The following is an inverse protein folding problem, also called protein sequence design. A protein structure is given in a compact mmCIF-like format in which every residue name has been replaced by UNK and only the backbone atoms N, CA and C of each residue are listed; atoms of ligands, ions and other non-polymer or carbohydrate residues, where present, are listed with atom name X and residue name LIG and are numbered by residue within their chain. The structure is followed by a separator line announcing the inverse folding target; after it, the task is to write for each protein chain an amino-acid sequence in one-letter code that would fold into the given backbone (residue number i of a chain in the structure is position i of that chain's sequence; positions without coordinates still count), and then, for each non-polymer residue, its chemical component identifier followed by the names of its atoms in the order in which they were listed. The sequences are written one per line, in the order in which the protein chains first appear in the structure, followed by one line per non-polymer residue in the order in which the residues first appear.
data_IF_625594229755
#
_entry.id   IF_625594229755
#
_cell.length_a   1.000
_cell.length_b   1.000
_cell.length_c   1.000
_cell.angle_alpha   90.00
_cell.angle_beta   90.00
_cell.angle_gamma   90.00
#
_symmetry.space_group_name_H-M   'P 1'
#
loop_
_entity.id
_entity.type
_entity.pdbx_description
1 polymer ?
#
# COMPACT_ATOMS: atom_id res chain seq x y z
N UNK A 1 12.78 5.00 -6.21
CA UNK A 1 11.42 5.97 -6.11
C UNK A 1 10.18 5.44 -6.14
N UNK A 2 10.30 3.33 -6.46
CA UNK A 2 9.28 2.71 -6.38
C UNK A 2 8.95 2.56 -4.79
N UNK A 3 9.91 2.36 -3.52
CA UNK A 3 9.75 2.08 -2.78
C UNK A 3 8.55 2.29 -1.46
N UNK A 4 8.26 4.07 -1.62
CA UNK A 4 7.43 4.24 -1.30
C UNK A 4 5.79 4.10 -1.72
N UNK A 5 5.92 2.87 -2.51
CA UNK A 5 4.54 2.43 -3.19
C UNK A 5 4.03 1.60 -2.14
N UNK A 6 4.52 0.71 -1.44
CA UNK A 6 4.13 -0.40 -0.79
C UNK A 6 3.21 -0.60 0.76
N UNK A 7 3.86 0.71 1.17
CA UNK A 7 3.60 0.86 2.34
C UNK A 7 2.22 2.30 2.16
N UNK A 8 2.74 2.96 0.95
CA UNK A 8 1.29 4.09 0.54
C UNK A 8 0.38 3.37 0.37
N UNK A 9 0.12 1.86 -0.54
CA UNK A 9 -0.68 1.07 -0.90
C UNK A 9 -1.33 0.60 0.95
N UNK A 10 -0.33 -0.13 1.88
CA UNK A 10 -1.24 -0.13 2.94
C UNK A 10 -1.98 1.00 3.42
N UNK A 11 -1.24 2.32 3.41
CA UNK A 11 -1.95 3.29 3.93
C UNK A 11 -3.08 3.57 3.11
N UNK A 12 -3.38 3.56 1.56
CA UNK A 12 -4.03 3.83 0.41
C UNK A 12 -5.01 2.51 0.59
N UNK A 13 -5.20 1.56 0.98
CA UNK A 13 -5.90 0.55 1.51
C UNK A 13 -7.12 0.84 2.51
N UNK A 14 -6.28 1.56 3.53
CA UNK A 14 -6.81 1.77 4.59
C UNK A 14 -7.90 3.35 4.59
N UNK A 15 -7.11 4.11 3.31
CA UNK A 15 -8.07 5.34 3.23
C UNK A 15 -9.18 5.05 2.10
N UNK A 16 -8.71 4.18 0.95
CA UNK A 16 -9.72 3.31 0.11
C UNK A 16 -10.83 2.90 0.88
N UNK A 17 -11.06 1.91 1.58
CA UNK A 17 -11.63 1.17 2.27
C UNK A 17 -12.84 1.76 3.63
N UNK A 18 -13.33 2.84 3.56
CA UNK A 18 -13.70 3.36 5.05
C UNK A 18 -14.93 3.41 4.56
N UNK A 19 -16.01 2.23 4.94
CA UNK A 19 -17.63 2.63 4.98
C UNK A 19 -18.20 1.09 5.19
N UNK A 20 -18.91 1.16 6.41
CA UNK A 20 -20.13 0.90 7.12
C UNK A 20 -20.55 1.17 8.63
N UNK A 21 -21.58 0.71 8.22
CA UNK A 21 -23.14 1.07 9.41
C UNK A 21 -23.51 -0.80 9.54
N UNK A 22 -23.17 -0.94 11.04
CA UNK A 22 -23.80 -2.18 11.49
C UNK A 22 -24.93 -3.03 11.18
N UNK A 23 -24.49 -4.22 10.62
CA UNK A 23 -25.08 -5.37 10.00
C UNK A 23 -23.89 -6.26 11.10
N UNK A 24 -24.69 -7.07 11.78
CA UNK A 24 -23.60 -8.62 12.14
C UNK A 24 -23.60 -9.44 10.96
N UNK A 25 -22.06 -9.69 10.36
CA UNK A 25 -21.71 -10.15 9.17
C UNK A 25 -22.84 -11.45 9.03
N UNK A 26 -23.44 -11.74 8.23
CA UNK A 26 -24.48 -13.26 7.50
C UNK A 26 -23.13 -14.41 7.18
N UNK A 27 -21.95 -14.08 6.90
CA UNK A 27 -20.62 -15.03 6.57
C UNK A 27 -19.88 -15.01 8.12
N UNK A 28 -19.28 -16.03 8.23
CA UNK A 28 -18.59 -16.29 9.14
C UNK A 28 -17.20 -15.42 8.98
N UNK A 29 -16.17 -14.72 9.53
CA UNK A 29 -15.33 -14.22 9.02
C UNK A 29 -14.39 -14.56 8.05
N UNK A 30 -14.01 -13.89 7.09
CA UNK A 30 -13.19 -13.91 6.23
C UNK A 30 -13.68 -15.08 5.51
N UNK A 31 -14.77 -15.29 5.05
CA UNK A 31 -15.67 -16.51 3.83
C UNK A 31 -15.33 -15.48 3.15
N UNK A 32 -14.91 -15.72 1.30
CA UNK A 32 -15.22 -15.28 -0.13
C UNK A 32 -16.05 -14.82 -0.13
N UNK A 33 -15.82 -13.52 -0.43
CA UNK A 33 -16.81 -12.63 -1.24
C UNK A 33 -18.17 -12.60 -0.06
N UNK A 34 -18.86 -11.11 -0.92
CA UNK A 34 -19.59 -10.87 0.03
C UNK A 34 -21.10 -11.40 -0.81
N UNK A 35 -22.41 -11.49 0.02
CA UNK A 35 -23.78 -12.44 -0.54
C UNK A 35 -24.42 -11.09 -1.23
N UNK A 36 -23.88 -9.73 -1.22
CA UNK A 36 -24.23 -8.64 -1.47
C UNK A 36 -23.39 -7.82 -2.17
N UNK A 37 -23.46 -6.67 -2.60
CA UNK A 37 -22.24 -5.35 -2.83
C UNK A 37 -21.85 -4.93 -1.50
N UNK A 38 -23.02 -5.05 -0.93
CA UNK A 38 -23.23 -4.23 0.62
C UNK A 38 -22.05 -4.79 1.66
N UNK A 39 -22.36 -6.64 1.77
CA UNK A 39 -21.61 -7.30 2.36
C UNK A 39 -20.54 -7.39 2.45
N UNK A 40 -19.94 -7.51 0.80
CA UNK A 40 -18.81 -7.64 0.33
C UNK A 40 -17.75 -6.23 0.80
N UNK A 41 -18.19 -5.21 0.80
CA UNK A 41 -17.28 -4.16 1.20
C UNK A 41 -17.22 -3.95 2.49
N UNK A 42 -18.81 -4.16 3.48
CA UNK A 42 -18.86 -4.20 4.62
C UNK A 42 -17.75 -5.05 5.42
N UNK A 43 -17.65 -6.20 5.42
CA UNK A 43 -16.93 -7.43 5.95
C UNK A 43 -15.66 -7.11 5.52
N UNK A 44 -15.15 -6.44 4.46
CA UNK A 44 -13.89 -6.22 3.83
C UNK A 44 -13.27 -5.02 5.02
N UNK A 45 -14.15 -4.12 5.38
CA UNK A 45 -14.00 -2.82 6.20
C UNK A 45 -13.63 -3.10 7.23
N UNK A 46 -14.90 -4.43 7.76
CA UNK A 46 -15.12 -4.63 9.24
C UNK A 46 -13.71 -5.73 9.79
N UNK A 47 -12.65 -6.26 8.59
CA UNK A 47 -11.93 -6.62 8.86
C UNK A 47 -10.45 -6.27 8.90
N UNK A 48 -10.38 -5.30 7.81
CA UNK A 48 -9.04 -4.54 7.96
C UNK A 48 -9.38 -3.18 9.24
N UNK A 49 -10.30 -2.74 9.70
CA UNK A 49 -10.44 -1.91 11.18
C UNK A 49 -10.08 -3.04 11.60
N UNK A 50 -10.29 -4.18 12.00
CA UNK A 50 -9.95 -5.18 13.14
C UNK A 50 -8.58 -5.44 13.16
N UNK A 51 -7.78 -5.05 11.82
CA UNK A 51 -6.59 -5.55 11.93
C UNK A 51 -6.39 -7.03 11.08
N UNK A 52 -7.28 -7.58 10.87
CA UNK A 52 -7.37 -8.57 10.07
C UNK A 52 -7.32 -9.10 9.03
N UNK A 53 -5.76 -9.03 8.48
CA UNK A 53 -5.56 -8.76 6.90
C UNK A 53 -5.26 -10.16 6.43
N UNK A 54 -5.30 -11.42 7.33
CA UNK A 54 -4.98 -12.34 6.63
C UNK A 54 -6.49 -12.89 5.83
N UNK A 55 -7.85 -12.63 6.96
CA UNK A 55 -8.90 -12.68 6.68
C UNK A 55 -9.42 -11.67 5.55
N UNK A 56 -9.12 -10.56 5.45
CA UNK A 56 -9.01 -9.42 4.61
C UNK A 56 -9.10 -10.05 3.09
N UNK A 57 -7.79 -10.77 3.06
CA UNK A 57 -7.00 -10.97 1.69
C UNK A 57 -8.31 -12.52 1.21
N UNK A 58 -8.85 -13.26 2.27
CA UNK A 58 -9.56 -14.48 2.10
C UNK A 58 -10.88 -14.33 1.57
N UNK A 59 -11.47 -12.87 2.40
CA UNK A 59 -12.72 -12.71 2.00
C UNK A 59 -12.56 -11.58 0.79
N UNK A 60 -11.35 -10.95 0.25
CA UNK A 60 -11.67 -9.50 -0.61
C UNK A 60 -11.22 -10.09 -2.35
N UNK A 61 -10.87 -11.52 -1.99
CA UNK A 61 -10.76 -12.24 -3.50
C UNK A 61 -11.37 -14.07 -2.89
N UNK A 62 -11.53 -14.18 -5.04
CA UNK A 62 -11.83 -15.49 -4.97
C UNK A 62 -10.90 -16.96 -4.50
N UNK A 63 -11.26 -18.25 -3.79
CA UNK A 63 -9.88 -18.78 -3.62
C UNK A 63 -9.04 -19.56 -4.63
N UNK A 64 -9.19 -19.22 -5.46
CA UNK A 64 -7.89 -19.40 -6.77
C UNK A 64 -6.88 -18.20 -6.41
N UNK A 65 -7.53 -16.83 -6.49
CA UNK A 65 -6.74 -15.78 -6.68
C UNK A 65 -6.08 -15.49 -5.03
N UNK A 66 -6.82 -15.99 -4.21
CA UNK A 66 -6.45 -16.32 -2.97
C UNK A 66 -5.14 -17.35 -2.35
N UNK A 67 -5.02 -17.99 -3.35
CA UNK A 67 -4.31 -19.35 -3.62
C UNK A 67 -2.97 -18.98 -4.07
N UNK A 68 -3.35 -17.57 -5.32
CA UNK A 68 -2.10 -17.36 -6.68
C UNK A 68 -1.28 -16.44 -5.23
N UNK A 69 -1.78 -15.42 -4.65
CA UNK A 69 -1.57 -14.14 -4.23
C UNK A 69 -0.60 -14.92 -3.19
N UNK A 70 -0.68 -16.34 -2.37
CA UNK A 70 -0.06 -16.73 -1.31
C UNK A 70 1.14 -17.50 -1.87
N UNK A 71 1.13 -18.02 -3.01
CA UNK A 71 1.89 -18.61 -3.34
C UNK A 71 2.82 -17.59 -4.37
N UNK A 72 2.96 -16.67 -4.27
CA UNK A 72 3.72 -15.37 -5.38
C UNK A 72 4.31 -14.53 -4.03
N UNK A 73 3.68 -14.57 -2.64
CA UNK A 73 3.86 -13.74 -1.55
C UNK A 73 5.30 -13.35 -1.50
N UNK A 74 6.26 -14.26 -1.47
CA UNK A 74 7.76 -13.87 -1.51
C UNK A 74 8.20 -13.15 -2.94
N UNK A 75 8.27 -13.91 -3.67
CA UNK A 75 8.26 -13.05 -4.83
C UNK A 75 7.95 -11.62 -5.12
N UNK A 76 6.77 -11.43 -4.56
CA UNK A 76 5.91 -10.41 -5.12
C UNK A 76 6.85 -9.19 -3.61
N UNK A 77 7.54 -9.55 -3.03
CA UNK A 77 8.08 -8.82 -1.62
C UNK A 77 9.65 -8.76 -2.04
N UNK A 78 10.14 -9.61 -3.00
CA UNK A 78 11.39 -9.81 -3.22
C UNK A 78 12.03 -7.97 -3.38
N UNK A 79 13.03 -7.77 -2.79
CA UNK A 79 13.84 -6.36 -3.33
C UNK A 79 14.00 -6.70 -4.94
N UNK A 80 14.01 -5.46 -5.31
CA UNK A 80 13.97 -5.06 -6.96
C UNK A 80 15.57 -4.48 -6.85
N UNK A 81 16.03 -4.29 -6.07
CA UNK A 81 17.40 -3.83 -5.68
C UNK A 81 18.03 -4.05 -4.40
N UNK A 82 19.12 -4.51 -4.31
CA UNK A 82 20.00 -5.12 -2.62
C UNK A 82 20.11 -3.55 -2.36
N UNK A 83 19.34 -3.51 -0.75
CA UNK A 83 19.09 -2.62 -0.04
C UNK A 83 21.27 -2.15 0.26
N UNK A 84 21.55 -0.51 -0.15
CA UNK A 84 22.75 -0.73 0.17
C UNK A 84 22.94 -0.87 1.91
N UNK A 85 24.47 -0.85 1.97
CA UNK A 85 25.38 -1.54 3.18
C UNK A 85 24.99 -0.47 4.70
N UNK A 86 24.67 0.72 4.14
CA UNK A 86 24.36 2.00 4.81
C UNK A 86 23.22 1.88 5.45
N UNK A 87 21.95 1.91 4.61
CA UNK A 87 20.49 1.75 4.99
C UNK A 87 20.28 0.47 5.73
N UNK A 88 20.78 -0.98 5.08
CA UNK A 88 20.87 -2.13 5.83
C UNK A 88 21.33 -1.69 7.75
N UNK A 89 22.62 -1.13 7.73
CA UNK A 89 23.10 -0.65 8.94
C UNK A 89 22.16 0.54 9.65
N UNK A 90 21.34 1.36 9.25
CA UNK A 90 20.44 2.54 9.73
C UNK A 90 19.44 1.43 10.41
N UNK A 91 18.92 0.58 9.23
CA UNK A 91 17.53 0.03 9.57
C UNK A 91 17.55 -1.06 10.97
N UNK A 92 18.73 -1.51 10.69
CA UNK A 92 18.98 -2.49 12.05
C UNK A 92 19.36 -1.78 13.21
N UNK A 93 20.27 -1.12 13.35
CA UNK A 93 20.65 0.43 14.16
C UNK A 93 19.13 0.69 14.85
N UNK A 94 18.20 0.84 13.94
CA UNK A 94 17.04 1.57 15.22
C UNK A 94 16.06 0.77 15.36
N UNK A 95 15.91 -0.85 14.75
CA UNK A 95 15.50 -1.38 15.23
C UNK A 95 15.95 -1.91 16.89
N UNK A 96 17.44 -1.96 16.71
CA UNK A 96 17.61 -3.02 17.96
C UNK A 96 17.61 -1.53 19.16
N UNK A 97 17.76 -0.18 18.61
CA UNK A 97 17.08 1.03 19.34
C UNK A 97 16.14 0.87 20.10
N UNK A 98 14.71 0.56 19.51
CA UNK A 98 13.46 0.79 19.44
C UNK A 98 13.39 -0.68 20.44
N UNK A 99 14.34 -1.75 20.65
CA UNK A 99 14.04 -2.89 21.41
C UNK A 99 14.76 -3.21 22.88
N UNK A 100 15.65 -1.82 22.82
CA UNK A 100 16.89 -2.32 24.11
C UNK A 100 16.03 -2.08 25.74
N UNK A 101 16.48 -2.17 26.41
CA UNK A 101 15.62 -1.84 27.48
C UNK A 101 16.20 -0.24 28.08
N UNK A 102 14.67 0.29 28.48
CA UNK A 102 14.56 1.42 29.30
C UNK A 102 14.42 2.76 27.74
N UNK A 103 14.74 2.03 26.85
CA UNK A 103 14.71 2.91 25.57
C UNK A 103 13.67 4.17 25.04
N UNK A 104 12.07 3.65 26.01
CA UNK A 104 11.13 5.08 25.82
C UNK A 104 11.73 5.81 26.41
N UNK A 105 12.72 6.16 27.95
CA UNK A 105 13.13 7.17 28.70
C UNK A 105 14.15 7.73 27.70
N UNK A 106 15.02 7.39 27.42
CA UNK A 106 16.17 7.44 26.36
C UNK A 106 15.52 8.15 25.09
N UNK A 107 14.82 7.83 24.49
CA UNK A 107 14.04 8.28 23.12
C UNK A 107 13.44 9.79 23.60
N UNK A 108 13.01 9.88 24.94
CA UNK A 108 11.71 10.90 25.09
C UNK A 108 13.01 12.06 26.66
N UNK A 109 14.09 11.18 26.35
CA UNK A 109 15.35 12.59 26.83
C UNK A 109 16.10 13.29 25.35
N UNK A 110 15.61 12.40 24.96
CA UNK A 110 17.01 12.97 23.20
C UNK A 110 15.35 13.31 22.69
N UNK A 111 14.35 13.53 22.51
CA UNK A 111 13.09 14.57 21.72
C UNK A 111 13.25 15.34 22.47
N UNK A 112 12.89 15.49 23.91
CA UNK A 112 12.50 17.01 25.20
C UNK A 112 13.01 18.32 24.28
N UNK A 113 14.84 18.32 23.97
CA UNK A 113 15.11 19.54 23.75
C UNK A 113 14.24 19.94 22.45
N UNK A 114 14.19 18.88 21.29
CA UNK A 114 13.73 19.19 20.00
C UNK A 114 11.91 19.84 20.44
N UNK A 115 11.23 19.32 21.51
CA UNK A 115 9.32 19.55 21.64
C UNK A 115 9.68 20.97 22.22
N UNK A 116 10.60 21.18 23.03
CA UNK A 116 10.89 22.51 23.21
C UNK A 116 11.53 23.83 22.30
N UNK A 117 12.30 23.46 21.91
CA UNK A 117 12.09 24.33 20.14
C UNK A 117 11.01 24.32 19.66
N UNK A 118 10.46 23.14 19.12
CA UNK A 118 9.17 23.24 18.35
C UNK A 118 8.07 24.29 18.84
N UNK A 119 7.97 24.25 19.72
CA UNK A 119 6.83 24.43 20.70
C UNK A 119 7.07 26.60 21.02
N UNK A 120 8.38 26.84 20.88
CA UNK A 120 8.96 27.94 20.76
C UNK A 120 8.99 28.55 19.72
N UNK A 121 9.87 27.76 18.51
CA UNK A 121 10.42 28.88 17.14
C UNK A 121 9.45 28.04 16.36
N UNK A 122 8.70 27.44 15.93
CA UNK A 122 7.53 26.53 14.78
C UNK A 122 5.94 26.95 15.39
N UNK A 123 5.46 26.52 16.74
CA UNK A 123 4.02 26.79 16.73
C UNK A 123 3.65 27.60 15.50
N UNK A 124 3.98 29.03 15.97
CA UNK A 124 3.66 29.83 14.86
C UNK A 124 3.58 30.14 13.06
N UNK A 125 4.14 29.12 12.90
CA UNK A 125 4.40 28.76 11.59
C UNK A 125 4.17 27.76 10.98
N UNK A 126 3.83 26.35 11.79
CA UNK A 126 2.33 25.78 11.43
C UNK A 126 1.45 25.53 10.41
N UNK A 127 0.18 26.59 10.26
CA UNK A 127 -0.09 27.09 8.87
C UNK A 127 0.56 27.13 7.57
N UNK A 128 1.79 27.52 7.60
CA UNK A 128 2.47 27.73 6.28
C UNK A 128 3.33 26.26 6.52
N UNK A 129 3.68 25.65 7.36
CA UNK A 129 4.37 24.48 7.01
C UNK A 129 3.50 23.14 6.16
N UNK A 130 1.89 23.33 7.41
CA UNK A 130 1.07 22.55 6.89
C UNK A 130 0.25 23.02 5.37
N UNK A 131 0.38 23.91 4.88
CA UNK A 131 0.20 24.46 3.42
C UNK A 131 1.17 24.36 2.64
N UNK A 132 2.28 24.41 3.18
CA UNK A 132 3.34 23.60 1.87
C UNK A 132 3.44 22.11 1.85
N UNK A 133 3.21 21.31 3.39
CA UNK A 133 2.89 19.87 2.82
C UNK A 133 1.67 19.37 2.18
N UNK A 134 0.55 20.46 2.23
CA UNK A 134 -0.76 20.01 1.84
C UNK A 134 -0.44 20.17 0.56
N UNK A 135 -0.03 21.34 -0.07
CA UNK A 135 0.66 21.53 -1.79
C UNK A 135 1.43 20.46 -2.12
N UNK A 136 2.68 19.63 -1.76
CA UNK A 136 3.28 19.06 -1.94
C UNK A 136 2.53 17.55 -2.05
N UNK A 137 1.48 16.97 -0.78
CA UNK A 137 0.28 15.83 -0.88
C UNK A 137 -0.09 15.74 -1.94
N UNK A 138 -0.99 17.33 -2.45
CA UNK A 138 -1.88 16.98 -3.69
C UNK A 138 -1.56 16.96 -4.67
N UNK A 139 0.16 17.57 -5.06
CA UNK A 139 0.86 17.61 -6.56
C UNK A 139 1.14 15.98 -6.42
N UNK A 140 1.76 15.57 -5.50
CA UNK A 140 1.60 13.81 -5.51
C UNK A 140 0.93 12.68 -5.61
N UNK A 141 -0.21 13.25 -5.28
CA UNK A 141 -1.57 12.36 -5.45
C UNK A 141 -1.92 12.48 -7.69
N UNK A 142 -1.90 13.89 -7.63
CA UNK A 142 -1.77 14.08 -9.26
C UNK A 142 -0.51 13.60 -10.33
N UNK A 143 0.47 13.35 -9.91
CA UNK A 143 1.42 12.55 -10.87
C UNK A 143 1.67 11.23 -10.25
N UNK A 144 0.40 10.77 -9.37
CA UNK A 144 0.56 9.33 -9.29
C UNK A 144 -0.11 8.54 -10.40
N UNK A 145 0.31 7.56 -11.04
CA UNK A 145 -0.07 7.10 -11.92
C UNK A 145 -0.98 5.60 -12.13
N UNK A 146 -0.62 5.41 -10.92
CA UNK A 146 -1.65 4.21 -10.35
C UNK A 146 -2.15 4.04 -9.44
N UNK A 147 -2.94 5.27 -9.33
CA UNK A 147 -4.59 6.18 -8.88
C UNK A 147 -5.04 6.01 -9.85
N UNK A 148 -6.17 5.32 -9.69
CA UNK A 148 -8.06 5.72 -10.66
C UNK A 148 -7.91 7.29 -10.01
N UNK A 149 -9.01 8.03 -10.98
CA UNK A 149 -9.80 9.03 -10.51
C UNK A 149 -10.49 9.40 -9.31
N UNK A 150 -11.30 8.09 -9.04
CA UNK A 150 -12.17 8.00 -7.58
C UNK A 150 -10.94 7.80 -6.65
N UNK A 151 -10.20 7.61 -6.59
CA UNK A 151 -8.71 7.42 -5.23
C UNK A 151 -8.23 8.73 -4.84
N UNK A 152 -8.26 9.38 -6.18
CA UNK A 152 -7.09 10.50 -6.21
C UNK A 152 -8.06 11.22 -6.30
N UNK A 153 -9.43 11.92 -6.19
CA UNK A 153 -10.18 12.55 -5.20
C UNK A 153 -10.99 12.04 -4.10
N UNK A 154 -10.73 10.80 -3.63
CA UNK A 154 -10.90 10.66 -2.13
C UNK A 154 -9.51 11.24 -1.23
N UNK A 155 -8.33 10.88 -1.97
CA UNK A 155 -7.29 11.60 -1.74
C UNK A 155 -6.89 13.08 -1.20
N UNK A 156 -7.65 13.62 -2.29
CA UNK A 156 -6.99 15.02 -1.99
C UNK A 156 -8.43 15.28 -1.13
N UNK A 157 -9.79 14.84 -0.94
CA UNK A 157 -10.98 15.30 0.01
C UNK A 157 -10.01 15.10 1.25
N UNK A 158 -9.21 13.65 1.45
CA UNK A 158 -8.72 13.74 3.27
C UNK A 158 -7.12 14.76 3.44
N UNK A 159 -6.95 15.06 2.30
CA UNK A 159 -5.59 15.60 2.44
C UNK A 159 -6.30 17.05 2.95
N UNK A 160 -7.46 17.57 2.11
CA UNK A 160 -7.85 18.67 2.79
C UNK A 160 -8.62 18.94 4.62
N UNK A 161 -8.59 17.78 4.34
CA UNK A 161 -9.34 17.46 5.83
C UNK A 161 -8.12 17.26 6.83
N UNK A 162 -7.25 16.73 6.83
CA UNK A 162 -6.12 16.73 7.43
C UNK A 162 -4.84 17.62 7.08
N UNK A 163 -4.75 17.83 6.55
CA UNK A 163 -3.95 19.58 6.60
C UNK A 163 -4.49 20.63 7.55
N UNK A 164 -5.43 21.23 7.84
CA UNK A 164 -6.02 21.79 8.84
C UNK A 164 -6.16 21.41 9.84
N UNK A 165 -6.37 20.02 10.32
CA UNK A 165 -6.18 19.13 11.82
C UNK A 165 -4.84 19.22 12.12
N UNK A 166 -3.62 19.31 11.36
CA UNK A 166 -2.47 18.92 11.69
C UNK A 166 -1.87 20.76 12.29
N UNK A 167 -2.58 21.53 11.82
CA UNK A 167 -2.40 23.14 12.75
C UNK A 167 -2.79 23.04 14.04
N UNK A 168 -3.94 22.32 14.38
CA UNK A 168 -4.54 22.32 15.61
C UNK A 168 -3.58 21.38 16.95
N UNK A 169 -3.04 20.30 16.39
CA UNK A 169 -2.59 18.98 16.96
C UNK A 169 -1.32 20.14 17.93
N UNK A 170 -1.13 19.70 19.44
CA UNK A 170 -0.36 19.91 19.92
C UNK A 170 1.33 19.15 20.16
N UNK A 171 1.76 19.47 18.85
CA UNK A 171 3.47 18.66 18.39
C UNK A 171 4.23 19.01 19.55
N UNK A 172 4.44 19.75 20.58
CA UNK A 172 4.84 20.14 21.17
C UNK A 172 4.61 19.62 22.78
N UNK A 173 3.54 18.72 23.06
CA UNK A 173 3.04 18.45 24.40
C UNK A 173 4.05 17.01 24.01
N UNK A 174 4.53 17.28 25.75
CA UNK A 174 5.73 16.13 26.58
C UNK A 174 4.98 14.64 26.47
N UNK A 175 3.59 14.85 26.92
CA UNK A 175 2.86 13.66 27.86
C UNK A 175 2.47 12.94 26.56
N UNK A 176 1.95 13.71 25.41
CA UNK A 176 1.91 12.64 24.21
C UNK A 176 2.86 12.49 23.55
N UNK A 177 3.98 13.16 23.11
CA UNK A 177 5.19 12.64 22.84
C UNK A 177 5.54 11.56 23.82
N UNK A 178 5.70 11.24 25.31
CA UNK A 178 5.80 10.11 26.25
C UNK A 178 4.63 8.63 25.67
N UNK A 179 3.59 9.22 25.75
CA UNK A 179 2.84 8.32 25.23
C UNK A 179 3.02 7.38 23.94
N UNK A 180 3.29 8.21 22.69
CA UNK A 180 3.81 8.49 21.30
C UNK A 180 5.00 7.04 21.58
N UNK A 181 5.55 7.72 22.03
CA UNK A 181 7.08 6.88 22.37
C UNK A 181 6.81 5.44 22.86
N UNK A 182 6.08 5.21 24.14
CA UNK A 182 5.59 4.20 24.04
C UNK A 182 4.66 3.08 23.30
N UNK A 183 4.01 3.78 22.70
CA UNK A 183 2.88 2.66 21.68
C UNK A 183 4.25 3.03 20.25
N UNK A 184 4.73 3.30 20.15
CA UNK A 184 6.33 2.88 19.21
C UNK A 184 7.35 1.94 19.09
N UNK A 185 7.70 1.64 20.80
CA UNK A 185 8.42 1.01 21.22
C UNK A 185 7.45 -0.30 21.55
N UNK A 186 6.48 -0.34 22.26
CA UNK A 186 5.60 -1.71 22.21
C UNK A 186 5.05 -1.89 20.97
N UNK A 187 4.76 -1.40 20.03
CA UNK A 187 4.60 -2.20 18.47
C UNK A 187 6.15 -2.22 17.52
N UNK A 188 6.83 -1.82 17.63
CA UNK A 188 8.25 -2.43 17.69
C UNK A 188 8.90 -3.55 18.21
N UNK A 189 8.50 -3.99 19.44
CA UNK A 189 8.84 -5.31 20.23
C UNK A 189 7.83 -6.06 19.82
N UNK A 190 6.64 -5.71 19.51
CA UNK A 190 5.47 -6.70 18.78
C UNK A 190 5.48 -7.22 17.68
N UNK A 191 6.25 -6.14 16.67
CA UNK A 191 6.51 -6.45 15.25
C UNK A 191 7.58 -7.78 15.31
N UNK A 192 8.76 -7.81 15.97
CA UNK A 192 9.35 -8.40 15.75
C UNK A 192 10.58 -8.42 14.95
N UNK A 193 10.83 -7.18 14.34
CA UNK A 193 11.75 -7.04 12.88
C UNK A 193 12.81 -7.52 13.51
N UNK A 194 13.78 -7.98 12.51
CA UNK A 194 15.41 -7.88 12.98
C UNK A 194 15.71 -7.65 11.71
N UNK A 195 15.85 -8.04 10.47
CA UNK A 195 16.72 -7.25 9.64
C UNK A 195 15.80 -7.14 8.05
N UNK A 196 16.30 -6.58 7.28
CA UNK A 196 15.34 -5.96 6.16
C UNK A 196 14.90 -7.31 5.18
N UNK A 197 15.97 -8.15 5.15
CA UNK A 197 15.79 -9.23 4.78
C UNK A 197 15.12 -10.32 5.02
N UNK A 198 14.71 -10.40 6.56
CA UNK A 198 13.94 -11.48 7.14
C UNK A 198 12.30 -10.68 6.98
N UNK A 199 12.11 -9.18 6.75
CA UNK A 199 10.59 -8.47 6.43
C UNK A 199 10.58 -9.18 5.07
N UNK A 200 11.26 -9.56 4.09
CA UNK A 200 11.32 -9.65 2.44
C UNK A 200 11.07 -11.43 2.42
N UNK A 201 11.72 -11.40 3.56
CA UNK A 201 11.64 -13.53 3.68
C UNK A 201 10.35 -13.85 4.27
N UNK A 202 9.24 -13.27 4.96
CA UNK A 202 8.42 -13.36 5.61
C UNK A 202 7.64 -13.93 4.80
N UNK A 203 6.75 -15.09 5.17
CA UNK A 203 5.45 -15.66 4.50
C UNK A 203 4.70 -14.66 4.61
N UNK A 204 3.22 -15.03 3.88
CA UNK A 204 1.92 -14.75 3.69
C UNK A 204 1.54 -14.25 5.18
N UNK A 205 1.45 -15.66 5.93
CA UNK A 205 1.10 -15.14 7.31
C UNK A 205 1.76 -14.39 8.27
N UNK A 206 3.32 -14.47 8.24
CA UNK A 206 4.03 -13.89 9.05
C UNK A 206 3.80 -12.43 8.10
N UNK A 207 3.20 -11.79 7.01
CA UNK A 207 3.63 -10.46 6.96
C UNK A 207 2.58 -10.18 7.27
N UNK A 208 1.26 -10.76 7.18
CA UNK A 208 -0.49 -9.84 7.96
C UNK A 208 -0.40 -9.93 9.39
N UNK A 209 0.37 -10.81 10.19
CA UNK A 209 0.54 -10.91 11.50
C UNK A 209 1.01 -9.23 12.26
N UNK A 210 2.15 -9.61 11.50
CA UNK A 210 3.35 -8.16 11.33
C UNK A 210 2.67 -6.51 10.59
N UNK A 211 1.72 -6.61 9.69
CA UNK A 211 0.92 -5.77 9.43
C UNK A 211 -0.10 -5.09 10.38
N UNK A 212 -0.87 -6.33 10.92
CA UNK A 212 -2.14 -5.82 11.87
C UNK A 212 -1.13 -5.49 13.03
N UNK A 213 0.07 -5.92 13.45
CA UNK A 213 0.31 -5.01 14.87
C UNK A 213 0.73 -3.90 14.19
N UNK A 214 1.42 -3.63 12.97
CA UNK A 214 1.83 -2.24 12.92
C UNK A 214 0.39 -1.28 12.66
N UNK A 215 -0.36 -1.63 12.15
CA UNK A 215 -2.09 -1.35 11.54
C UNK A 215 -2.10 -0.72 13.53
N UNK A 216 -2.34 -1.85 14.67
CA UNK A 216 -2.80 -1.49 15.47
C UNK A 216 -2.07 -0.64 15.85
N UNK A 217 -0.57 -0.19 16.25
CA UNK A 217 0.01 0.46 16.64
C UNK A 217 0.11 1.87 16.20
N UNK A 218 -0.54 1.86 14.80
CA UNK A 218 -0.84 3.39 14.18
C UNK A 218 -1.99 3.86 14.33
N UNK A 219 -2.73 3.27 14.58
CA UNK A 219 -4.24 3.72 15.32
C UNK A 219 -4.01 4.27 16.30
N UNK A 220 -3.34 3.30 17.85
CA UNK A 220 -3.66 4.29 18.39
C UNK A 220 -2.43 5.32 18.52
N UNK A 221 -1.25 5.23 17.98
CA UNK A 221 -0.36 6.73 17.37
C UNK A 221 -1.38 8.15 17.41
N UNK A 222 -2.06 7.66 16.45
CA UNK A 222 -2.81 8.18 15.76
C UNK A 222 -4.18 9.41 16.61
N UNK A 223 -4.65 8.43 17.85
CA UNK A 223 -5.58 8.88 18.88
C UNK A 223 -4.74 9.06 19.66
N UNK A 224 -3.55 9.62 20.22
CA UNK A 224 -3.16 10.25 21.01
C UNK A 224 -3.16 11.54 20.57
N UNK A 225 -3.62 12.22 19.43
CA UNK A 225 -3.40 13.36 18.75
C UNK A 225 -4.98 13.65 18.21
N UNK A 226 -5.99 13.24 18.97
CA UNK A 226 -7.03 13.12 18.48
C UNK A 226 -7.69 12.69 17.09
N UNK A 227 -6.36 12.26 16.06
CA UNK A 227 -7.75 11.38 15.31
C UNK A 227 -7.93 9.97 15.34
N UNK A 228 -9.19 9.44 15.56
CA UNK A 228 -9.46 7.91 15.96
C UNK A 228 -10.08 7.60 14.36
N UNK A 229 -9.39 6.58 13.85
CA UNK A 229 -9.25 5.79 12.96
C UNK A 229 -10.25 5.03 13.21
N UNK A 230 -10.82 4.39 14.08
CA UNK A 230 -11.80 3.60 14.75
C UNK A 230 -13.03 4.36 14.24
N UNK A 231 -13.43 5.59 15.09
CA UNK A 231 -14.58 6.36 14.51
C UNK A 231 -14.71 6.94 13.06
N UNK A 232 -13.70 7.16 12.12
CA UNK A 232 -13.96 6.71 10.86
C UNK A 232 -14.80 5.82 10.12
N UNK A 233 -14.17 4.43 10.67
CA UNK A 233 -14.75 2.98 10.41
C UNK A 233 -15.98 2.86 10.87
N UNK A 234 -16.44 3.55 11.72
CA UNK A 234 -17.68 3.44 12.63
C UNK A 234 -19.13 4.51 12.25
N UNK A 235 -18.51 5.29 11.43
CA UNK A 235 -19.26 6.55 10.70
C UNK A 235 -19.88 6.08 9.51
N UNK A 236 -19.37 4.53 8.64
CA UNK A 236 -19.48 4.36 7.40
C UNK A 236 -20.90 3.77 7.21
N UNK A 237 -21.51 4.77 5.95
CA UNK A 237 -22.35 3.91 5.04
C UNK A 237 -22.26 3.38 3.78
N UNK A 238 -22.35 2.47 3.23
CA UNK A 238 -22.62 1.93 2.25
C UNK A 238 -23.78 1.85 0.84
N UNK A 239 -24.02 2.84 -0.13
CA UNK A 239 -25.35 2.39 -0.90
C UNK A 239 -24.93 1.91 -2.17
N UNK A 240 -25.29 1.01 -2.17
CA UNK A 240 -25.28 0.28 -4.17
C UNK A 240 -26.36 1.18 -4.88
N UNK A 241 -25.87 2.02 -5.69
CA UNK A 241 -26.38 3.12 -6.69
C UNK A 241 -26.05 2.62 -8.14
N UNK A 242 -25.98 1.36 -8.69
CA UNK A 242 -26.10 0.57 -9.37
C UNK A 242 -25.84 -0.86 -9.11
N UNK A 243 -26.65 -1.87 -10.01
CA UNK A 243 -26.36 -3.05 -9.89
C UNK A 243 -26.97 -4.01 -10.95
N UNK A 244 -26.45 -4.37 -11.79
CA UNK A 244 -26.76 -4.84 -13.24
C UNK A 244 -25.71 -6.10 -14.20
N UNK A 245 -26.23 -6.79 -14.49
CA UNK A 245 -25.88 -7.56 -15.22
C UNK A 245 -24.35 -8.44 -14.52
N UNK A 246 -24.39 -8.26 -13.25
CA UNK A 246 -23.19 -9.23 -12.60
C UNK A 246 -22.21 -8.08 -12.23
N UNK A 247 -22.37 -6.17 -12.41
CA UNK A 247 -21.53 -5.73 -11.74
C UNK A 247 -22.77 -4.65 -10.86
N UNK A 248 -21.55 -4.19 -9.65
CA UNK A 248 -22.44 -3.20 -9.01
C UNK A 248 -21.12 -2.01 -8.88
N UNK A 249 -22.42 -0.67 -8.46
CA UNK A 249 -21.27 0.53 -8.31
C UNK A 249 -21.82 0.54 -6.84
N UNK A 250 -21.19 0.99 -6.10
CA UNK A 250 -21.39 1.04 -4.28
C UNK A 250 -20.75 2.29 -4.16
N UNK A 251 -21.30 3.60 -3.79
CA UNK A 251 -21.04 4.47 -2.95
C UNK A 251 -20.68 4.18 -1.45
N UNK A 252 -19.04 5.16 -0.99
CA UNK A 252 -19.05 4.73 0.68
C UNK A 252 -19.02 6.61 0.79
N UNK A 253 -19.54 6.62 2.47
CA UNK A 253 -19.32 7.65 3.00
C UNK A 253 -19.29 7.38 4.13
N UNK A 254 -18.17 8.36 4.42
CA UNK A 254 -18.01 7.82 5.97
C UNK A 254 -17.02 9.86 6.50
N UNK A 255 -17.39 9.86 7.61
CA UNK A 255 -16.54 10.96 8.55
C UNK A 255 -14.82 10.52 8.99
N UNK A 256 -14.17 11.77 8.36
CA UNK A 256 -12.91 12.06 8.85
C UNK A 256 -12.64 13.38 9.34
N UNK A 257 -12.20 13.29 10.86
CA UNK A 257 -12.06 14.94 11.98
C UNK A 257 -13.43 15.19 11.29
N UNK A 258 -14.83 14.78 11.73
CA UNK A 258 -15.92 15.99 11.07
C UNK A 258 -15.97 16.20 9.97
N UNK A 259 -15.41 15.49 8.99
CA UNK A 259 -15.87 15.94 7.60
C UNK A 259 -16.09 14.86 7.18
N UNK A 260 -17.45 14.85 5.91
CA UNK A 260 -18.00 13.43 5.25
C UNK A 260 -16.91 13.45 4.15
N UNK A 261 -16.46 12.33 3.59
CA UNK A 261 -15.75 12.05 2.80
C UNK A 261 -16.26 10.91 1.77
N UNK A 262 -16.42 10.82 0.62
CA UNK A 262 -17.02 10.01 -0.27
C UNK A 262 -15.88 9.30 -1.29
N UNK A 263 -16.56 7.99 -1.62
CA UNK A 263 -15.67 7.13 -2.58
C UNK A 263 -16.32 6.63 -3.16
N UNK A 264 -16.20 5.48 -3.71
CA UNK A 264 -16.82 4.80 -5.07
C UNK A 264 -16.28 3.49 -5.02
N UNK A 265 -16.38 2.52 -5.58
CA UNK A 265 -16.04 1.12 -5.57
C UNK A 265 -16.65 0.49 -6.90
N UNK A 266 -16.34 -0.43 -7.45
CA UNK A 266 -16.69 -1.25 -8.14
C UNK A 266 -16.76 -2.69 -8.21
N UNK A 267 -17.99 -3.69 -7.78
CA UNK A 267 -17.52 -4.69 -7.64
C UNK A 267 -18.33 -5.77 -8.92
N UNK A 268 -17.93 -7.38 -9.07
CA UNK A 268 -18.12 -7.81 -9.74
C UNK A 268 -18.62 -9.35 -9.28
N UNK A 269 -19.94 -9.91 -9.37
CA UNK A 269 -20.66 -11.41 -9.25
C UNK A 269 -19.65 -11.95 -10.24
N UNK A 270 -18.98 -13.16 -9.03
CA UNK A 270 -18.25 -14.12 -8.98
C UNK A 270 -18.84 -15.64 -9.05
N UNK A 271 -18.68 -16.37 -9.36
CA UNK A 271 -20.21 -17.41 -8.60
C UNK A 271 -20.68 -17.44 -7.35
N UNK A 272 -21.47 -16.39 -7.55
CA UNK A 272 -22.69 -15.72 -6.71
C UNK A 272 -22.11 -15.12 -5.75
N UNK A 273 -21.29 -14.78 -5.85
CA UNK A 273 -20.74 -13.94 -4.65
C UNK A 273 -19.33 -12.44 -4.91
N UNK A 274 -19.44 -11.27 -4.43
CA UNK A 274 -19.44 -10.34 -5.21
C UNK A 274 -17.89 -9.75 -4.38
N UNK A 275 -17.06 -9.37 -5.26
CA UNK A 275 -15.70 -9.05 -5.09
C UNK A 275 -15.24 -7.95 -5.65
N UNK A 276 -14.48 -6.96 -5.14
CA UNK A 276 -13.50 -5.66 -5.58
C UNK A 276 -13.31 -5.89 -6.78
N UNK A 277 -13.60 -5.52 -8.09
CA UNK A 277 -12.93 -5.49 -9.39
C UNK A 277 -11.85 -5.22 -9.49
N UNK A 278 -11.68 -4.09 -8.95
CA UNK A 278 -10.21 -2.75 -9.08
C UNK A 278 -9.06 -4.21 -8.30
N UNK A 279 -9.25 -4.12 -6.91
CA UNK A 279 -8.59 -5.04 -6.10
C UNK A 279 -8.19 -6.27 -6.84
N UNK A 280 -9.63 -6.92 -7.56
CA UNK A 280 -9.08 -8.08 -8.26
C UNK A 280 -8.64 -8.59 -9.51
N UNK A 281 -8.46 -7.36 -10.16
CA UNK A 281 -8.06 -7.25 -11.51
C UNK A 281 -6.71 -6.64 -11.18
N UNK A 282 -5.96 -6.04 -10.40
CA UNK A 282 -4.54 -5.41 -9.73
C UNK A 282 -3.76 -6.78 -8.95
N UNK A 283 -4.59 -7.72 -8.61
CA UNK A 283 -4.13 -9.37 -8.05
C UNK A 283 -3.82 -10.06 -9.08
N UNK A 284 -4.16 -10.18 -9.96
CA UNK A 284 -4.32 -11.12 -11.36
C UNK A 284 -3.52 -10.18 -11.89
N UNK A 285 -3.18 -9.57 -12.45
CA UNK A 285 -2.41 -8.67 -13.22
C UNK A 285 -1.01 -8.57 -12.61
N UNK A 286 -0.86 -8.75 -11.45
CA UNK A 286 0.74 -8.92 -10.89
C UNK A 286 0.64 -10.31 -10.92
N UNK A 287 -0.22 -11.54 -10.63
CA UNK A 287 0.03 -12.54 -10.58
C UNK A 287 0.83 -12.77 -11.76
N UNK A 288 0.23 -12.79 -13.11
CA UNK A 288 0.52 -12.80 -14.88
C UNK A 288 2.05 -11.95 -14.58
N UNK A 289 2.42 -11.05 -14.21
CA UNK A 289 3.42 -10.32 -14.06
C UNK A 289 4.54 -11.04 -13.52
N UNK A 290 4.69 -11.86 -12.56
CA UNK A 290 5.38 -12.56 -11.41
C UNK A 290 5.60 -14.13 -12.31
N UNK A 291 4.55 -14.51 -13.05
CA UNK A 291 4.03 -15.55 -13.41
C UNK A 291 4.05 -15.83 -15.26
N UNK A 292 4.81 -14.90 -15.91
CA UNK A 292 4.63 -14.85 -17.57
C UNK A 292 4.39 -16.45 -18.06
N UNK A 293 3.62 -16.41 -18.48
CA UNK A 293 3.05 -17.51 -19.89
C UNK A 293 4.51 -17.98 -20.27
N UNK A 294 4.75 -19.58 -20.76
CA UNK A 294 6.03 -20.04 -21.58
C UNK A 294 5.71 -19.45 -22.72
N UNK A 295 6.81 -18.83 -22.88
CA UNK A 295 6.95 -18.10 -24.54
C UNK A 295 7.18 -19.62 -25.21
N UNK A 296 6.38 -19.55 -26.10
CA UNK A 296 5.83 -21.11 -27.41
C UNK A 296 7.35 -20.67 -28.27
N UNK A 297 8.40 -22.19 -27.71
CA UNK A 297 9.11 -22.47 -27.88
C UNK A 297 9.06 -21.70 -29.47
N UNK A 298 10.78 -21.43 -29.94
CA UNK A 298 10.73 -20.87 -31.81
C UNK A 298 10.75 -21.94 -32.45
N UNK A 299 9.45 -22.11 -32.98
CA UNK A 299 8.97 -23.31 -33.93
C UNK A 299 9.74 -23.10 -35.10
N UNK A 300 11.09 -24.79 -34.77
CA UNK A 300 11.93 -24.75 -35.33
C UNK A 300 12.63 -24.07 -36.48
N UNK A 301 13.43 -23.90 -36.76
CA UNK A 301 13.99 -23.81 -38.73
C UNK A 301 13.83 -24.77 -39.03
N UNK A 302 13.13 -24.68 -40.30
CA UNK A 302 12.60 -25.40 -41.25
C UNK A 302 13.87 -26.49 -41.53
N UNK A 303 14.00 -27.80 -41.78
CA UNK A 303 15.19 -28.20 -42.17
C UNK A 303 15.43 -27.71 -43.71
N UNK A 304 17.05 -27.05 -43.79
CA UNK A 304 18.01 -26.98 -44.82
C UNK A 304 17.49 -27.37 -45.57
N UNK A 305 16.94 -27.25 -47.26
CA UNK A 305 16.81 -28.77 -48.14
C UNK A 305 18.30 -28.88 -48.57
N UNK A 306 18.87 -30.20 -48.55
CA UNK A 306 20.54 -30.38 -49.20
C UNK A 306 20.51 -29.72 -50.77
N UNK A 307 21.56 -28.84 -50.70
CA UNK A 307 22.11 -28.77 -51.90
C UNK A 307 22.01 -27.77 -53.10
N UNK A 308 22.04 -27.38 -53.65
CA UNK A 308 22.53 -26.86 -55.12
C UNK A 308 24.31 -26.21 -55.35
N UNK A 309 24.78 -26.90 -55.82
CA UNK A 309 26.40 -26.85 -55.43
C UNK A 309 27.10 -25.12 -55.97
N UNK A 310 27.83 -24.46 -55.30
CA UNK A 310 28.39 -23.40 -55.84
C UNK A 310 29.35 -23.28 -57.02
N UNK A 311 28.79 -22.69 -57.95
CA UNK A 311 30.15 -22.45 -58.84
C UNK A 311 31.24 -21.37 -58.38
N UNK A 312 32.49 -21.40 -58.82
CA UNK A 312 33.59 -20.45 -58.27
C UNK A 312 33.13 -19.24 -58.62
N UNK A 313 34.35 -18.62 -57.88
CA UNK A 313 34.04 -17.22 -58.57
C UNK A 313 34.92 -16.40 -59.27
N UNK A 314 34.75 -15.41 -60.37
CA UNK A 314 35.32 -15.18 -61.77
C UNK A 314 35.94 -13.96 -60.81
N UNK A 315 37.28 -14.13 -61.09
CA UNK A 315 38.39 -12.87 -60.52
C UNK A 315 38.91 -11.99 -61.62
N UNK A 316 38.11 -10.51 -61.63
CA UNK A 316 38.88 -9.61 -62.27
C UNK A 316 38.82 -8.46 -61.44
N UNK A 317 39.84 -7.72 -61.50
CA UNK A 317 40.95 -6.64 -61.48
C UNK A 317 40.55 -5.72 -61.52
N UNK A 318 41.30 -4.99 -60.71
CA UNK A 318 41.54 -3.28 -59.93
C UNK A 318 41.68 -2.55 -61.19
N UNK A 319 41.78 -1.36 -60.79
CA UNK A 319 41.40 -0.65 -59.97
C UNK A 319 41.51 1.03 -59.45
N UNK A 320 41.84 1.96 -59.15
CA UNK A 320 41.75 3.27 -59.55
C UNK A 320 40.64 4.86 -58.59
N UNK A 321 41.31 5.08 -57.50
CA UNK A 321 42.07 6.28 -57.34
C UNK A 321 40.74 7.54 -56.98
N UNK A 322 41.48 8.35 -56.18
CA UNK A 322 41.47 9.70 -55.23
C UNK A 322 40.28 10.51 -55.22
N UNK A 323 39.88 11.07 -54.27
CA UNK A 323 40.43 12.07 -53.76
C UNK A 323 39.30 13.08 -53.02
N UNK A 324 40.10 13.50 -51.84
CA UNK A 324 39.45 14.06 -51.08
C UNK A 324 39.81 15.56 -51.93
N UNK A 325 39.37 16.82 -51.02
CA UNK A 325 38.59 17.20 -49.89
C UNK A 325 37.73 18.24 -50.00
N UNK A 326 36.99 18.44 -49.18
CA UNK A 326 37.18 20.10 -47.81
C UNK A 326 35.87 19.63 -47.07
#
# INVERSE_FOLDING_TARGET
MRRLSHLAWILLLAVVLLSACNHKPKDAPGTPGGGSPEDAMRDSLDLLRDGKFDMFWRHALPPADFADLRADWVKRNAPTEPLDADDRAKFEAGVKRLTEPDVEKKLFADLRPTLVRFDRDYKDQMPLLSGVGQSMALTAIDQAKDLTASQKRQLREAVNVVAPWTQTVPWGDQAKAKESIGILVDTARKANLSTPDALHAMTFEQSMATWSTAWMGFKRLFAVYGLSIDKSFESISIDTVENSGGSAHVKITYVLLDKPIQTEATLVLLDGRWYDSDLLQSVRAEHLQLNPPAQPAPTGSAPALPGTAAAPPRNDGAPVATARPR
#
